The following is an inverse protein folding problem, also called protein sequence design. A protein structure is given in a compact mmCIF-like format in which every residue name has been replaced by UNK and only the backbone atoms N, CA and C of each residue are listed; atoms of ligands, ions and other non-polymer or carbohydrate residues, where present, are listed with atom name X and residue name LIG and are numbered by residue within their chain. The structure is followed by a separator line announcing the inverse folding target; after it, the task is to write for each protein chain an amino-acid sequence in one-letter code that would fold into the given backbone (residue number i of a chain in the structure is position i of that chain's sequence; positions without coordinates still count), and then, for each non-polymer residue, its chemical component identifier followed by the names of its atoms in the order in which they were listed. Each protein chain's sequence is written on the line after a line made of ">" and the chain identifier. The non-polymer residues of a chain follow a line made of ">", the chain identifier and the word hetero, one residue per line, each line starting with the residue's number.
data_IF_067038714634
#
_entry.id   IF_067038714634
#
_cell.length_a   1.000
_cell.length_b   1.000
_cell.length_c   1.000
_cell.angle_alpha   90.00
_cell.angle_beta   90.00
_cell.angle_gamma   90.00
#
_symmetry.space_group_name_H-M   'P 1'
#
loop_
_entity.id
_entity.type
_entity.pdbx_description
1 polymer ?
#
# COMPACT_ATOMS: atom_id res chain seq x y z
N UNK A 1 9.69 4.63 18.55
CA UNK A 1 9.25 4.26 17.78
C UNK A 1 9.11 3.77 17.12
N UNK A 2 9.07 2.96 16.95
CA UNK A 2 8.66 2.68 16.57
C UNK A 2 7.72 2.88 15.72
N UNK A 3 7.41 2.80 15.89
CA UNK A 3 6.53 2.38 15.74
C UNK A 3 5.81 2.85 14.41
N UNK A 4 6.44 3.59 13.54
CA UNK A 4 5.51 4.02 12.45
C UNK A 4 5.04 2.99 11.94
N UNK A 5 5.70 1.89 11.48
CA UNK A 5 4.94 0.86 10.94
C UNK A 5 3.97 -0.20 11.33
N UNK A 6 3.80 0.61 12.94
CA UNK A 6 2.20 -0.18 13.27
C UNK A 6 1.01 -0.03 12.54
N UNK A 7 0.77 1.28 11.57
CA UNK A 7 -0.90 1.21 10.74
C UNK A 7 -0.76 0.32 9.93
N UNK A 8 0.41 0.03 9.39
CA UNK A 8 0.27 -1.28 8.25
C UNK A 8 0.96 -2.24 8.31
N UNK A 9 0.05 -3.57 7.69
CA UNK A 9 1.01 -4.52 7.95
C UNK A 9 2.09 -5.04 7.03
N UNK A 10 2.49 -6.25 6.83
CA UNK A 10 3.86 -6.12 6.05
C UNK A 10 3.36 -6.47 4.93
N UNK A 11 2.07 -6.97 4.64
CA UNK A 11 1.77 -6.78 3.30
C UNK A 11 0.89 -5.96 2.75
N UNK A 12 0.82 -5.04 3.41
CA UNK A 12 -0.13 -3.48 2.93
C UNK A 12 1.54 -3.04 2.13
N UNK A 13 2.46 -2.88 3.09
CA UNK A 13 3.38 -2.11 2.78
C UNK A 13 3.73 -2.59 1.65
N UNK A 14 4.11 -3.95 1.26
CA UNK A 14 4.42 -4.47 0.08
C UNK A 14 3.84 -4.24 -0.93
N UNK A 15 2.14 -3.95 -0.44
CA UNK A 15 1.88 -3.37 -2.06
C UNK A 15 2.06 -1.82 -2.65
N UNK A 16 1.97 -1.33 -1.31
CA UNK A 16 1.41 0.18 -1.77
C UNK A 16 2.88 0.88 -2.14
N UNK A 17 4.49 -0.22 -1.40
CA UNK A 17 5.47 -0.03 -2.27
C UNK A 17 5.82 -0.56 -4.34
N UNK A 18 4.67 -1.32 -4.15
CA UNK A 18 4.51 -1.99 -5.61
C UNK A 18 3.88 -1.02 -6.39
N UNK A 19 3.09 -0.17 -5.82
CA UNK A 19 2.23 0.21 -6.67
C UNK A 19 2.93 1.63 -6.94
N UNK A 20 3.43 2.68 -6.06
CA UNK A 20 4.51 3.26 -6.00
C UNK A 20 5.30 3.41 -7.55
N UNK A 21 5.92 2.24 -7.70
CA UNK A 21 6.92 1.67 -8.67
C UNK A 21 5.95 1.59 -9.58
N UNK A 22 4.85 1.83 -9.78
CA UNK A 22 3.96 1.56 -11.17
C UNK A 22 3.35 0.06 -11.48
N UNK A 23 3.50 -0.51 -10.31
CA UNK A 23 2.67 -2.05 -10.98
C UNK A 23 1.13 -1.99 -10.96
N UNK A 24 0.37 -2.19 -11.91
CA UNK A 24 -0.69 -2.75 -11.44
C UNK A 24 -1.29 -3.74 -10.90
N UNK A 25 -2.66 -3.60 -10.23
CA UNK A 25 -3.02 -4.53 -9.06
C UNK A 25 -3.17 -5.67 -9.57
N UNK A 26 -3.47 -6.06 -11.06
CA UNK A 26 -3.04 -7.30 -11.77
C UNK A 26 -1.42 -7.83 -11.82
N UNK A 27 -0.68 -6.81 -11.85
CA UNK A 27 0.92 -7.06 -11.74
C UNK A 27 1.30 -7.69 -10.22
N UNK A 28 0.70 -6.79 -9.70
CA UNK A 28 1.11 -7.00 -7.89
C UNK A 28 0.31 -8.96 -7.56
N UNK A 29 -0.65 -9.12 -8.13
CA UNK A 29 -1.25 -10.46 -7.71
C UNK A 29 -0.77 -11.53 -8.12
N UNK A 30 -0.20 -11.17 -9.70
CA UNK A 30 0.81 -12.23 -9.96
C UNK A 30 2.19 -11.82 -9.37
N UNK A 31 2.56 -11.44 -8.85
CA UNK A 31 4.09 -10.66 -8.27
C UNK A 31 4.03 -11.63 -6.70
N UNK A 32 3.00 -11.20 -6.34
CA UNK A 32 2.49 -12.31 -4.74
C UNK A 32 1.93 -12.96 -4.60
N UNK A 33 1.48 -13.73 -5.92
CA UNK A 33 0.73 -14.89 -5.97
C UNK A 33 -0.40 -14.82 -5.47
N UNK A 34 -1.61 -13.73 -5.20
CA UNK A 34 -2.65 -13.37 -4.43
C UNK A 34 -3.43 -13.28 -5.68
N UNK A 35 -4.52 -13.34 -5.24
CA UNK A 35 -5.94 -12.87 -5.95
C UNK A 35 -5.85 -11.11 -6.22
N UNK A 36 -6.40 -10.67 -7.59
CA UNK A 36 -6.49 -8.92 -7.23
C UNK A 36 -7.49 -8.66 -6.83
N UNK A 37 -8.42 -9.41 -6.05
CA UNK A 37 -9.58 -9.14 -5.13
C UNK A 37 -8.53 -8.82 -3.82
N UNK A 38 -7.57 -9.77 -3.60
CA UNK A 38 -6.47 -9.57 -2.20
C UNK A 38 -5.94 -8.36 -2.03
N UNK A 39 -5.52 -8.51 -2.99
CA UNK A 39 -4.85 -7.05 -3.80
C UNK A 39 -5.71 -5.59 -3.53
N UNK A 40 -6.49 -5.63 -3.75
CA UNK A 40 -7.56 -4.26 -3.84
C UNK A 40 -8.22 -4.49 -2.83
N UNK A 41 -8.79 -5.72 -1.68
CA UNK A 41 -8.91 -5.22 0.01
C UNK A 41 -8.36 -4.66 0.77
N UNK A 42 -6.72 -5.52 0.38
CA UNK A 42 -5.48 -4.31 1.22
C UNK A 42 -5.16 -2.80 1.00
N UNK A 43 -5.53 -2.48 -0.57
CA UNK A 43 -5.40 -1.15 -0.72
C UNK A 43 -6.59 -0.64 -0.17
N UNK A 44 -7.81 -1.02 -0.07
CA UNK A 44 -8.98 -0.47 0.75
C UNK A 44 -8.61 -0.24 2.34
N UNK A 45 -8.59 -1.25 2.64
CA UNK A 45 -8.26 -1.36 4.34
C UNK A 45 -7.19 -0.26 4.62
N UNK A 46 -6.01 -0.29 3.42
CA UNK A 46 -5.29 0.84 3.91
C UNK A 46 -5.77 2.14 4.04
N UNK A 47 -6.49 2.63 2.73
CA UNK A 47 -7.18 3.65 2.72
C UNK A 47 -7.77 4.03 4.02
N UNK A 48 -8.69 2.74 4.40
CA UNK A 48 -9.36 3.08 5.80
C UNK A 48 -8.32 3.47 7.08
N UNK A 49 -7.52 3.02 6.95
CA UNK A 49 -6.16 2.83 8.33
C UNK A 49 -5.74 4.42 8.21
N UNK A 50 -5.59 4.96 6.70
CA UNK A 50 -5.14 6.03 6.65
C UNK A 50 -6.23 7.69 6.83
N UNK A 51 -6.97 7.29 6.63
CA UNK A 51 -8.40 8.16 7.02
C UNK A 51 -8.01 9.06 5.52
N UNK A 52 -7.96 8.74 4.83
CA UNK A 52 -8.01 9.11 3.52
C UNK A 52 -8.95 9.08 2.54
N UNK A 53 -9.56 9.54 1.45
CA UNK A 53 -10.55 9.15 0.21
C UNK A 53 -10.09 8.41 -1.07
N UNK A 54 -8.48 8.34 -1.40
CA UNK A 54 -8.50 7.45 -2.62
C UNK A 54 -7.32 7.04 -2.04
N UNK A 55 -6.91 5.92 -3.18
CA UNK A 55 -5.09 5.59 -3.65
C UNK A 55 -4.65 6.63 -3.79
N UNK A 56 -4.22 7.37 -4.55
CA UNK A 56 -3.46 8.36 -4.60
C UNK A 56 -3.20 9.05 -3.30
N UNK A 57 -4.06 9.59 -2.31
CA UNK A 57 -4.19 10.41 -1.38
C UNK A 57 -3.11 9.56 -0.33
N UNK A 58 -3.55 8.19 -0.10
CA UNK A 58 -2.94 7.36 0.57
C UNK A 58 -1.20 7.04 0.16
N UNK A 59 -0.93 6.94 -1.09
CA UNK A 59 0.48 7.31 -1.52
C UNK A 59 1.16 8.39 -0.84
N UNK A 60 0.54 9.41 -1.18
CA UNK A 60 1.28 10.82 -0.65
C UNK A 60 1.14 10.90 0.99
N UNK A 61 0.12 10.34 1.46
CA UNK A 61 0.16 10.15 3.11
C UNK A 61 1.52 9.23 3.63
N UNK A 62 1.58 8.13 2.93
CA UNK A 62 2.76 7.05 2.76
C UNK A 62 3.81 7.56 2.88
N UNK A 63 4.25 8.13 1.74
CA UNK A 63 5.22 8.75 1.49
C UNK A 63 5.73 9.77 2.29
N UNK A 64 4.77 10.89 2.52
CA UNK A 64 5.28 11.78 3.97
C UNK A 64 5.49 11.67 5.20
N UNK A 65 4.79 9.91 5.31
CA UNK A 65 5.28 9.37 6.78
C UNK A 65 6.40 8.48 6.49
N UNK A 66 7.14 8.45 5.49
CA UNK A 66 8.15 7.69 5.28
C UNK A 66 8.13 6.56 5.62
N UNK A 67 6.51 5.37 5.09
CA UNK A 67 6.34 4.77 4.91
C UNK A 67 6.95 4.01 3.79
N UNK A 68 6.60 4.78 2.57
CA UNK A 68 7.60 4.28 1.26
C UNK A 68 8.93 5.08 0.88
N UNK A 69 9.06 4.78 -0.13
CA UNK A 69 10.11 5.21 -0.42
C UNK A 69 10.34 5.00 -2.44
N UNK A 70 10.68 6.28 -2.81
CA UNK A 70 10.48 6.39 -4.43
C UNK A 70 11.92 6.37 -5.04
N UNK A 71 12.82 5.31 -4.38
CA UNK A 71 13.88 5.34 -5.33
C UNK A 71 13.97 4.07 -5.87
#
# INVERSE_FOLDING_TARGET
>A
GQQSGFLLTKREREIFQLLIEDYSTKDISEKLQISEKTVRNHISNTIQKLGVSSRTQALVELLRLQELSLN
#
